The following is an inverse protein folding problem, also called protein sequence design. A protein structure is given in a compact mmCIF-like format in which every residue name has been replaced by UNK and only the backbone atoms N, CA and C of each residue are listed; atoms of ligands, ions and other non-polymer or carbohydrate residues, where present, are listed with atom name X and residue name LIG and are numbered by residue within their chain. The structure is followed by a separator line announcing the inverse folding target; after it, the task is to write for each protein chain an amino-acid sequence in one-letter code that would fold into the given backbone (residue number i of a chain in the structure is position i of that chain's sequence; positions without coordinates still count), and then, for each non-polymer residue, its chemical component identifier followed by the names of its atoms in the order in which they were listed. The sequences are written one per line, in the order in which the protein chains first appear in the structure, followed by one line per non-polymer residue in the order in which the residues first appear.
data_IF_396768262470
#
_entry.id   IF_396768262470
#
_cell.length_a   1.000
_cell.length_b   1.000
_cell.length_c   1.000
_cell.angle_alpha   90.00
_cell.angle_beta   90.00
_cell.angle_gamma   90.00
#
_symmetry.space_group_name_H-M   'P 1'
#
loop_
_entity.id
_entity.type
_entity.pdbx_description
1 polymer ?
#
# COMPACT_ATOMS: atom_id res chain seq x y z
N UNK A 1 2.25 0.98 -12.25
CA UNK A 1 1.57 -0.43 -11.59
C UNK A 1 2.90 -0.97 -11.16
N UNK A 2 2.58 -1.43 -9.70
CA UNK A 2 3.60 -1.81 -8.72
C UNK A 2 4.64 -2.92 -9.57
N UNK A 3 5.90 -3.10 -9.35
CA UNK A 3 6.24 -4.43 -10.23
C UNK A 3 7.26 -4.57 -8.88
N UNK A 4 8.48 -6.08 -9.11
CA UNK A 4 9.36 -6.15 -8.17
C UNK A 4 10.67 -5.07 -8.45
N UNK A 5 11.03 -4.77 -7.47
CA UNK A 5 11.82 -3.69 -7.22
C UNK A 5 11.34 -2.24 -7.15
N UNK A 6 9.69 -1.97 -7.74
CA UNK A 6 9.24 -0.74 -7.45
C UNK A 6 9.44 -0.32 -5.85
N UNK A 7 9.31 0.86 -5.58
CA UNK A 7 9.82 1.66 -4.62
C UNK A 7 8.81 2.73 -4.15
N UNK A 8 7.92 2.56 -3.13
CA UNK A 8 6.87 2.81 -3.01
C UNK A 8 7.22 3.68 -1.53
N UNK A 9 6.21 4.81 -0.69
CA UNK A 9 6.12 5.52 0.24
C UNK A 9 5.16 4.57 1.11
N UNK A 10 5.50 4.79 2.22
CA UNK A 10 4.28 4.79 3.15
C UNK A 10 3.42 5.65 3.62
N UNK A 11 2.41 5.16 3.40
CA UNK A 11 0.87 5.93 4.31
C UNK A 11 0.65 5.76 5.32
N UNK A 12 1.61 5.48 6.60
CA UNK A 12 1.01 4.93 8.02
C UNK A 12 1.99 5.66 8.62
N UNK A 13 1.41 5.77 10.04
CA UNK A 13 2.59 5.58 11.26
C UNK A 13 2.92 4.74 11.82
N UNK A 14 3.69 3.74 11.03
CA UNK A 14 4.34 2.63 11.79
C UNK A 14 5.84 2.69 11.94
N UNK A 15 6.49 4.00 11.50
CA UNK A 15 7.62 4.19 11.30
C UNK A 15 8.61 4.13 10.08
N UNK A 16 7.96 3.18 9.02
CA UNK A 16 8.07 2.91 7.97
C UNK A 16 8.60 4.48 6.93
N UNK A 17 9.23 4.99 6.15
CA UNK A 17 8.60 5.67 5.20
C UNK A 17 9.63 5.40 3.52
N UNK A 18 9.91 4.48 3.16
CA UNK A 18 10.39 3.54 2.12
C UNK A 18 10.08 2.38 2.13
N UNK A 19 9.39 1.41 0.99
CA UNK A 19 9.43 0.27 0.67
C UNK A 19 10.09 0.15 -0.39
N UNK A 20 10.97 -1.37 -0.50
CA UNK A 20 11.25 -1.80 -1.76
C UNK A 20 10.19 -3.07 -2.11
N UNK A 21 9.31 -3.18 -2.73
CA UNK A 21 8.33 -4.55 -3.26
C UNK A 21 9.48 -5.81 -3.99
N UNK A 22 9.21 -6.59 -3.37
CA UNK A 22 10.02 -7.79 -3.18
C UNK A 22 9.02 -8.86 -4.23
N UNK A 23 7.86 -8.90 -3.93
CA UNK A 23 7.13 -9.92 -4.66
C UNK A 23 5.14 -9.28 -4.62
N UNK A 24 5.12 -9.40 -6.05
CA UNK A 24 3.50 -9.45 -5.76
C UNK A 24 2.69 -10.53 -5.11
N UNK A 25 1.64 -10.60 -4.59
CA UNK A 25 1.16 -11.72 -4.09
C UNK A 25 -0.02 -11.63 -5.11
N UNK A 26 -0.68 -12.96 -5.29
CA UNK A 26 -2.06 -13.32 -5.73
C UNK A 26 -1.53 -15.00 -6.66
N UNK A 27 -1.38 -15.16 -7.96
CA UNK A 27 -1.98 -16.18 -8.52
C UNK A 27 -0.71 -16.23 -8.95
N UNK A 28 0.03 -17.35 -9.45
CA UNK A 28 0.86 -17.77 -9.57
C UNK A 28 1.12 -16.70 -10.85
N UNK A 29 2.98 -16.14 -11.22
CA UNK A 29 3.20 -15.92 -12.17
C UNK A 29 2.77 -14.21 -11.99
N UNK A 30 1.81 -13.76 -11.19
CA UNK A 30 1.63 -12.40 -11.18
C UNK A 30 2.37 -11.58 -11.07
N UNK A 31 2.96 -10.74 -12.19
CA UNK A 31 4.36 -9.56 -12.36
C UNK A 31 3.65 -8.26 -11.15
N UNK A 32 2.25 -7.53 -11.76
CA UNK A 32 1.89 -6.33 -11.46
C UNK A 32 0.76 -6.19 -10.40
N UNK A 33 1.14 -4.98 -9.24
CA UNK A 33 0.05 -5.22 -8.00
C UNK A 33 -0.70 -3.59 -8.55
N UNK A 34 -2.11 -3.54 -8.73
CA UNK A 34 -2.86 -2.19 -8.52
C UNK A 34 -3.02 -2.13 -6.88
N UNK A 35 -4.32 -0.89 -7.15
CA UNK A 35 -4.44 -0.77 -5.77
C UNK A 35 -5.01 -1.83 -5.40
N UNK A 36 -5.10 -1.90 -3.80
CA UNK A 36 -5.75 -3.32 -3.19
C UNK A 36 -5.30 -4.00 -3.09
N UNK A 37 -4.02 -4.51 -3.78
CA UNK A 37 -3.27 -5.81 -4.22
C UNK A 37 -2.16 -5.80 -2.68
N UNK A 38 -2.08 -6.88 -2.44
CA UNK A 38 -0.77 -7.26 -1.60
C UNK A 38 0.45 -7.22 -2.09
N UNK A 39 1.54 -7.13 -1.41
CA UNK A 39 3.21 -7.15 -1.48
C UNK A 39 3.66 -7.31 -0.75
N UNK A 40 4.93 -8.32 -0.96
CA UNK A 40 6.08 -8.46 0.49
C UNK A 40 7.09 -7.18 -0.14
N UNK A 41 7.43 -6.76 1.06
CA UNK A 41 8.48 -5.36 0.86
C UNK A 41 9.53 -5.92 1.83
N UNK A 42 10.81 -5.21 1.16
CA UNK A 42 11.59 -4.86 2.15
C UNK A 42 11.83 -3.51 3.06
N UNK A 43 11.80 -3.54 4.32
CA UNK A 43 11.57 -2.02 4.36
C UNK A 43 13.11 -1.28 3.70
N UNK A 44 13.27 -0.14 3.08
CA UNK A 44 14.49 0.72 3.37
C UNK A 44 14.88 1.70 4.12
N UNK A 45 14.24 2.35 4.60
CA UNK A 45 14.14 3.34 5.41
C UNK A 45 12.76 3.26 6.60
N UNK A 46 13.43 3.80 7.44
CA UNK A 46 12.62 4.29 8.43
C UNK A 46 13.01 5.05 9.81
N UNK A 47 11.92 5.34 10.70
CA UNK A 47 12.21 6.20 11.90
C UNK A 47 12.78 5.15 12.93
N UNK A 48 13.85 5.51 13.55
CA UNK A 48 14.55 4.73 14.97
C UNK A 48 13.44 4.65 15.65
N UNK A 49 13.27 3.32 16.05
CA UNK A 49 12.66 3.26 17.74
C UNK A 49 10.72 3.36 17.48
N UNK A 50 10.71 2.58 15.88
CA UNK A 50 9.28 2.12 15.80
C UNK A 50 8.78 1.33 15.39
N UNK A 51 7.37 0.76 15.73
CA UNK A 51 7.49 -0.59 15.69
C UNK A 51 7.77 -1.46 14.08
N UNK A 52 8.38 -0.51 12.86
CA UNK A 52 8.57 -1.55 11.84
C UNK A 52 9.53 -0.52 11.93
N UNK A 53 10.79 -1.40 11.29
CA UNK A 53 12.35 -0.94 11.31
C UNK A 53 12.99 -1.31 10.36
N UNK A 54 14.15 -0.69 9.82
CA UNK A 54 14.91 -1.06 8.53
C UNK A 54 15.24 -2.23 8.45
N UNK A 55 14.93 -2.66 7.13
CA UNK A 55 15.65 -3.99 6.82
C UNK A 55 15.20 -5.53 7.21
N UNK A 56 13.94 -4.76 7.57
CA UNK A 56 12.13 -5.52 7.51
C UNK A 56 11.50 -6.23 6.82
N UNK A 57 11.29 -7.49 6.50
CA UNK A 57 10.45 -7.71 5.19
C UNK A 57 8.96 -7.64 5.76
N UNK A 58 8.19 -6.85 5.33
CA UNK A 58 6.31 -6.89 5.94
C UNK A 58 5.53 -7.34 4.49
N UNK A 59 4.73 -7.17 4.82
CA UNK A 59 3.30 -7.39 3.92
C UNK A 59 2.80 -6.08 3.60
N UNK A 60 2.65 -5.48 2.69
CA UNK A 60 2.01 -4.05 2.60
C UNK A 60 0.40 -4.00 1.61
N UNK A 61 -0.50 -2.78 1.75
CA UNK A 61 -1.62 -2.87 0.56
C UNK A 61 -1.09 -2.07 0.06
N UNK A 62 -1.16 -1.63 -1.55
CA UNK A 62 -1.29 -0.81 -2.38
C UNK A 62 -2.23 0.15 -2.28
N UNK A 63 -2.06 1.59 -1.76
CA UNK A 63 -3.30 2.34 -1.30
C UNK A 63 -3.27 3.58 -2.95
N UNK A 64 -2.27 3.76 -3.25
CA UNK A 64 -2.38 4.50 -3.90
C UNK A 64 -0.96 4.43 -5.59
N UNK A 65 -1.13 4.55 -6.90
CA UNK A 65 0.16 4.34 -7.65
C UNK A 65 -0.33 5.96 -9.06
N UNK A 66 1.09 6.13 -9.32
CA UNK A 66 1.14 6.98 -10.29
C UNK A 66 0.44 6.52 -11.48
N UNK A 67 0.04 5.20 -11.61
CA UNK A 67 -0.21 4.89 -13.13
C UNK A 67 -2.09 4.84 -12.89
N UNK A 68 -2.43 5.19 -14.33
CA UNK A 68 -3.75 5.93 -14.57
C UNK A 68 -4.32 4.51 -14.13
N UNK A 69 -5.73 4.37 -13.57
CA UNK A 69 -6.58 3.33 -13.28
C UNK A 69 -8.14 3.73 -13.63
N UNK A 70 -8.93 3.04 -14.71
CA UNK A 70 -9.99 2.91 -15.01
C UNK A 70 -11.09 2.55 -14.06
N UNK A 71 -11.87 3.47 -13.99
CA UNK A 71 -13.17 2.84 -13.29
C UNK A 71 -14.00 2.43 -14.08
N UNK A 72 -15.33 1.34 -13.90
CA UNK A 72 -16.23 1.18 -14.12
C UNK A 72 -17.17 2.19 -14.92
N UNK A 73 -17.46 3.58 -14.38
CA UNK A 73 -18.28 4.50 -14.52
C UNK A 73 -17.39 5.64 -15.52
N UNK A 74 -16.41 4.71 -16.33
CA UNK A 74 -15.60 5.72 -17.21
C UNK A 74 -14.11 6.44 -16.73
N UNK A 75 -14.46 6.79 -15.37
CA UNK A 75 -13.63 8.10 -14.87
C UNK A 75 -12.12 7.44 -14.70
N UNK A 76 -11.39 8.26 -14.35
CA UNK A 76 -9.87 8.02 -14.59
C UNK A 76 -9.08 8.51 -13.05
N UNK A 77 -8.54 7.93 -12.63
CA UNK A 77 -7.69 7.95 -11.47
C UNK A 77 -6.50 7.96 -11.21
N UNK A 78 -5.86 9.12 -10.93
CA UNK A 78 -4.53 8.63 -10.81
C UNK A 78 -3.94 9.91 -9.75
N UNK A 79 -2.69 9.08 -9.11
CA UNK A 79 -1.92 9.97 -7.78
C UNK A 79 -1.04 10.40 -8.24
N UNK A 80 -0.01 11.30 -7.73
CA UNK A 80 0.88 11.74 -7.66
C UNK A 80 2.32 10.78 -6.98
N UNK A 81 1.98 9.73 -6.33
CA UNK A 81 2.63 8.71 -5.76
C UNK A 81 2.56 7.34 -6.07
N UNK A 82 3.26 6.37 -5.72
CA UNK A 82 2.91 5.04 -5.18
C UNK A 82 3.35 4.67 -3.68
N UNK A 83 1.86 4.48 -2.66
CA UNK A 83 1.41 4.77 -1.85
C UNK A 83 1.73 3.24 -1.26
N UNK A 84 1.96 2.75 0.06
CA UNK A 84 1.63 1.61 0.76
C UNK A 84 0.95 1.60 2.21
N UNK A 85 0.54 0.55 2.93
CA UNK A 85 -0.14 0.99 4.29
C UNK A 85 0.27 -0.74 4.80
N UNK A 86 0.57 -0.59 5.59
CA UNK A 86 1.56 -1.94 5.93
C UNK A 86 0.61 -2.76 7.31
N UNK A 87 0.81 -3.91 6.58
CA UNK A 87 -0.33 -4.89 7.24
C UNK A 87 0.60 -6.03 8.13
N UNK A 88 -0.75 -6.47 8.82
CA UNK A 88 -0.18 -7.89 9.76
C UNK A 88 -0.58 -9.38 9.04
N UNK A 89 -0.29 -10.37 9.17
CA UNK A 89 -0.78 -11.92 8.64
C UNK A 89 -2.08 -11.93 8.49
N UNK A 90 -3.58 -11.20 9.12
CA UNK A 90 -4.36 -10.94 9.28
C UNK A 90 -4.75 -10.12 8.22
N UNK A 91 -4.51 -9.17 7.97
CA UNK A 91 -4.70 -8.27 6.78
C UNK A 91 -5.63 -7.12 7.37
N UNK A 92 -5.03 -6.89 8.80
CA UNK A 92 -5.47 -5.50 9.24
C UNK A 92 -4.05 -4.68 9.06
N UNK A 93 -4.16 -3.12 9.37
CA UNK A 93 -3.42 -2.31 9.33
C UNK A 93 -1.88 -2.67 10.30
N UNK A 94 -1.30 -2.45 10.41
CA UNK A 94 0.22 -2.46 11.85
C UNK A 94 -0.06 -0.98 12.25
N UNK A 95 -0.71 0.05 11.28
CA UNK A 95 -0.54 1.31 12.15
C UNK A 95 -2.04 1.40 12.40
N UNK A 96 -2.26 3.19 13.52
CA UNK A 96 -3.27 3.44 13.76
C UNK A 96 -3.93 4.74 12.83
N UNK A 97 -2.83 5.47 12.08
CA UNK A 97 -3.03 6.19 11.22
C UNK A 97 -2.94 6.32 9.35
N UNK A 98 -3.52 6.65 8.87
CA UNK A 98 -3.17 6.66 7.30
C UNK A 98 -2.89 8.16 6.86
N UNK A 99 -1.92 8.23 5.86
CA UNK A 99 -1.77 9.86 5.51
C UNK A 99 -1.96 9.99 4.09
N UNK A 100 -3.16 11.01 3.76
CA UNK A 100 -3.27 10.96 2.27
C UNK A 100 -4.19 10.41 2.31
N UNK A 101 -5.02 10.57 1.07
CA UNK A 101 -6.15 9.87 0.33
C UNK A 101 -5.77 8.89 -0.22
N UNK A 102 -6.75 8.10 -0.23
CA UNK A 102 -6.90 6.56 -0.57
C UNK A 102 -8.12 6.27 -1.45
N UNK A 103 -7.41 5.23 -2.84
CA UNK A 103 -8.37 4.75 -3.27
C UNK A 103 -9.78 3.96 -2.86
N UNK A 104 -11.30 4.40 -2.92
CA UNK A 104 -11.99 3.60 -2.46
C UNK A 104 -12.52 2.13 -2.89
N UNK A 105 -11.41 2.22 -4.17
CA UNK A 105 -11.63 0.28 -4.22
C UNK A 105 -10.96 -0.71 -3.00
N UNK A 106 -10.32 0.19 -2.17
CA UNK A 106 -10.07 -0.61 -1.24
C UNK A 106 -11.40 -1.54 -0.08
N UNK A 107 -11.70 -1.03 0.16
CA UNK A 107 -13.49 -1.19 0.07
C UNK A 107 -14.32 -2.59 -0.24
N UNK A 108 -14.09 -2.24 -1.61
CA UNK A 108 -14.52 -3.42 -2.34
C UNK A 108 -13.38 -4.93 -1.96
N UNK A 109 -12.67 -4.85 -2.09
CA UNK A 109 -11.25 -5.90 -1.70
C UNK A 109 -10.99 -5.98 0.01
N UNK A 110 -12.32 -5.53 0.79
CA UNK A 110 -12.02 -5.90 2.34
C UNK A 110 -10.99 -5.57 3.32
N UNK A 111 -10.81 -3.91 2.85
CA UNK A 111 -9.24 -3.39 3.74
C UNK A 111 -10.78 -1.86 3.91
N UNK A 112 -11.67 -2.40 4.58
CA UNK A 112 -12.49 -1.28 5.35
C UNK A 112 -11.49 -0.42 6.70
N UNK A 113 -10.66 -1.11 7.21
CA UNK A 113 -10.25 -0.47 8.68
C UNK A 113 -9.10 0.72 7.99
N UNK A 114 -8.71 -0.13 6.83
CA UNK A 114 -7.52 1.24 5.92
C UNK A 114 -8.40 2.20 6.12
N UNK A 115 -9.26 1.93 4.89
CA UNK A 115 -10.50 2.81 4.70
C UNK A 115 -10.89 4.20 5.94
N UNK A 116 -11.36 3.45 7.25
CA UNK A 116 -11.71 3.86 7.90
C UNK A 116 -10.92 5.28 8.85
N UNK A 117 -9.52 4.43 8.75
CA UNK A 117 -8.38 5.41 9.08
C UNK A 117 -7.70 6.30 8.18
N UNK A 118 -8.15 6.65 7.03
CA UNK A 118 -7.83 7.40 5.68
C UNK A 118 -8.41 8.65 5.54
N UNK A 119 -8.07 10.06 6.06
CA UNK A 119 -8.71 10.96 6.45
C UNK A 119 -9.81 11.50 4.66
N UNK A 120 -9.27 11.06 3.59
CA UNK A 120 -10.17 10.88 2.42
C UNK A 120 -9.74 9.94 1.71
N UNK A 121 -10.79 9.41 1.45
CA UNK A 121 -11.32 8.41 -0.15
C UNK A 121 -11.89 9.20 -0.95
N UNK A 122 -11.07 8.83 -2.06
CA UNK A 122 -11.06 9.40 -3.65
C UNK A 122 -11.79 8.10 -4.73
#
# INVERSE_FOLDING_TARGET
MIQQETRLKVADNTGAKELLCIRVLGSSGRKYAGIGDVIVCAVKDAVPNMPVKKSDIVKAVVVRTKASMKRPDGTVIRFDENAAVIINKDGNPVGTRVFGPVARELREKNYMKIVSLAPEVI
#
